data_IF_807405089649
#
_entry.id   IF_807405089649
#
_cell.length_a   1.000
_cell.length_b   1.000
_cell.length_c   1.000
_cell.angle_alpha   90.00
_cell.angle_beta   90.00
_cell.angle_gamma   90.00
#
_symmetry.space_group_name_H-M   'P 1'
#
loop_
_entity.id
_entity.type
_entity.pdbx_description
1 polymer ?
#
# COMPACT_ATOMS: atom_id res chain seq x y z
N UNK A 1 -15.61 -10.29 24.16
CA UNK A 1 -15.66 -8.78 24.06
C UNK A 1 -14.51 -8.52 22.78
N UNK A 2 -14.59 -7.35 22.18
CA UNK A 2 -13.68 -6.94 21.23
C UNK A 2 -12.52 -5.77 21.48
N UNK A 3 -11.30 -5.80 21.11
CA UNK A 3 -10.57 -5.47 21.31
C UNK A 3 -9.16 -5.55 20.13
N UNK A 4 -9.03 -4.80 19.23
CA UNK A 4 -8.13 -4.62 18.45
C UNK A 4 -6.77 -3.83 19.07
N UNK A 5 -5.59 -4.41 18.62
CA UNK A 5 -4.64 -3.63 18.73
C UNK A 5 -3.32 -4.08 18.11
N UNK A 6 -3.60 -3.21 16.58
CA UNK A 6 -2.43 -2.82 15.88
C UNK A 6 -1.64 -2.02 16.23
N UNK A 7 -0.21 -2.76 16.66
CA UNK A 7 0.99 -1.22 17.33
C UNK A 7 2.41 -1.98 16.77
N UNK A 8 2.47 -1.88 15.42
CA UNK A 8 4.77 -1.81 15.00
C UNK A 8 5.05 -0.78 15.51
N UNK A 9 5.68 -0.84 16.72
CA UNK A 9 6.31 0.11 17.23
C UNK A 9 7.54 0.15 16.07
N UNK A 10 7.51 0.99 15.06
CA UNK A 10 9.07 1.51 14.40
C UNK A 10 9.69 2.32 15.35
N UNK A 11 11.29 2.06 16.24
CA UNK A 11 12.28 2.12 16.57
C UNK A 11 12.73 3.45 15.76
N UNK A 12 12.51 4.70 16.17
CA UNK A 12 13.13 5.94 15.35
C UNK A 12 14.88 5.41 15.38
N UNK A 13 15.40 6.01 14.43
CA UNK A 13 17.13 6.29 14.48
C UNK A 13 17.46 7.59 15.38
N UNK A 14 17.98 7.50 16.43
CA UNK A 14 18.91 8.85 16.93
C UNK A 14 19.02 9.75 15.83
N UNK A 15 19.43 11.20 16.21
CA UNK A 15 19.63 12.36 15.60
C UNK A 15 20.98 12.33 15.20
N UNK A 16 21.47 12.36 14.05
CA UNK A 16 23.09 12.48 13.56
C UNK A 16 23.54 13.98 13.78
N UNK A 17 24.66 14.43 13.94
CA UNK A 17 25.47 15.62 14.29
C UNK A 17 25.50 16.02 12.58
N UNK A 18 25.33 17.74 12.99
CA UNK A 18 25.08 18.97 11.90
C UNK A 18 26.75 18.62 11.57
N UNK A 19 27.09 18.29 10.02
CA UNK A 19 27.98 18.77 9.39
C UNK A 19 28.06 19.77 8.31
N UNK A 20 28.56 20.77 8.46
CA UNK A 20 28.85 22.19 7.84
C UNK A 20 28.59 21.98 6.32
N UNK A 21 28.22 22.63 5.85
CA UNK A 21 28.80 22.35 3.87
C UNK A 21 30.21 23.30 3.76
N UNK A 22 30.83 21.91 3.05
CA UNK A 22 31.86 22.61 2.25
C UNK A 22 31.54 23.32 1.32
N UNK A 23 32.10 25.01 1.04
CA UNK A 23 31.57 25.43 -0.56
C UNK A 23 32.24 24.72 -1.42
N UNK A 24 30.64 24.62 -2.51
CA UNK A 24 30.94 24.29 -3.49
C UNK A 24 31.49 24.94 -4.59
N UNK A 25 32.43 25.12 -5.25
CA UNK A 25 32.67 25.65 -6.40
C UNK A 25 32.01 26.17 -7.42
N UNK A 26 31.80 27.27 -7.65
CA UNK A 26 30.51 28.13 -8.64
C UNK A 26 31.07 27.27 -9.56
N UNK A 27 30.14 26.34 -10.37
CA UNK A 27 30.33 26.10 -11.81
C UNK A 27 30.10 27.37 -11.99
N UNK A 28 30.74 27.69 -13.68
CA UNK A 28 30.82 29.43 -14.75
C UNK A 28 29.61 29.11 -15.41
N UNK A 29 28.26 29.48 -14.89
CA UNK A 29 27.23 29.82 -15.81
C UNK A 29 27.70 30.20 -17.18
N UNK A 30 27.53 29.66 -18.21
CA UNK A 30 27.19 30.17 -19.31
C UNK A 30 26.62 31.03 -19.82
N UNK A 31 27.50 32.18 -20.18
CA UNK A 31 26.87 33.59 -20.60
C UNK A 31 25.21 33.22 -21.58
N UNK A 32 24.30 33.95 -20.98
CA UNK A 32 22.77 33.48 -21.65
C UNK A 32 22.58 34.72 -22.56
N UNK A 33 22.22 34.71 -23.65
CA UNK A 33 22.24 35.40 -24.61
C UNK A 33 21.29 36.59 -24.38
N UNK A 34 21.82 37.69 -24.47
CA UNK A 34 21.58 39.11 -24.09
C UNK A 34 20.09 39.60 -24.74
N UNK A 35 18.69 39.06 -24.61
CA UNK A 35 17.97 39.74 -25.62
C UNK A 35 16.63 38.95 -25.37
N UNK A 36 16.71 37.84 -24.92
CA UNK A 36 14.92 37.64 -24.19
C UNK A 36 14.19 38.33 -23.04
N UNK A 37 13.26 38.90 -23.59
CA UNK A 37 12.08 40.29 -23.40
C UNK A 37 11.72 39.87 -21.63
N UNK A 38 12.08 40.82 -20.65
CA UNK A 38 11.59 40.60 -19.52
C UNK A 38 10.44 41.75 -19.61
N UNK A 39 9.05 41.03 -19.88
CA UNK A 39 8.09 41.74 -19.39
C UNK A 39 6.87 40.91 -20.07
N UNK A 40 5.21 41.17 -19.84
CA UNK A 40 4.23 40.57 -20.40
C UNK A 40 3.73 39.16 -19.94
N UNK A 41 3.60 38.76 -19.07
CA UNK A 41 2.42 38.23 -18.91
C UNK A 41 2.23 37.63 -17.29
N UNK A 42 1.63 38.79 -16.73
CA UNK A 42 1.05 38.63 -14.62
C UNK A 42 0.41 37.36 -14.96
N UNK A 43 0.22 36.63 -16.01
CA UNK A 43 -1.58 35.59 -15.92
C UNK A 43 -0.42 34.29 -15.12
N UNK A 44 0.94 34.33 -14.38
CA UNK A 44 0.92 33.65 -13.53
C UNK A 44 0.07 33.13 -12.01
N UNK A 45 -1.21 33.24 -12.54
CA UNK A 45 -2.04 32.39 -11.40
C UNK A 45 -2.78 31.67 -12.66
N UNK A 46 -2.93 31.07 -13.56
CA UNK A 46 -3.49 29.81 -13.91
C UNK A 46 -3.31 28.67 -12.97
N UNK A 47 -4.86 28.71 -12.73
CA UNK A 47 -5.39 27.24 -12.53
C UNK A 47 -5.90 26.44 -13.60
N UNK A 48 -4.18 26.04 -13.63
CA UNK A 48 -4.80 25.63 -15.03
C UNK A 48 -5.29 23.34 -14.47
N UNK A 49 -5.97 23.32 -14.00
CA UNK A 49 -7.25 22.69 -13.80
C UNK A 49 -7.70 22.41 -14.69
N UNK A 50 -7.51 22.13 -16.01
CA UNK A 50 -8.27 21.80 -16.80
C UNK A 50 -9.77 20.89 -16.63
N UNK A 51 -10.81 21.88 -15.85
CA UNK A 51 -12.52 20.96 -15.79
C UNK A 51 -12.94 20.37 -16.89
N UNK A 52 -12.04 19.86 -17.32
CA UNK A 52 -12.77 19.19 -18.96
C UNK A 52 -11.87 17.78 -19.50
N UNK A 53 -11.15 17.28 -18.71
CA UNK A 53 -10.47 15.84 -18.96
C UNK A 53 -11.38 15.15 -18.70
N UNK A 54 -11.91 14.45 -19.48
CA UNK A 54 -13.05 13.15 -19.03
C UNK A 54 -11.96 12.25 -18.61
N UNK A 55 -12.12 11.27 -17.22
CA UNK A 55 -11.14 10.39 -16.96
C UNK A 55 -11.22 9.41 -18.25
N UNK A 56 -9.98 9.18 -18.30
CA UNK A 56 -9.15 8.42 -19.09
C UNK A 56 -10.19 6.76 -18.84
N UNK A 57 -10.81 5.82 -19.67
CA UNK A 57 -11.11 4.67 -18.99
C UNK A 57 -9.71 3.71 -18.44
N UNK A 58 -9.73 3.46 -17.26
CA UNK A 58 -8.49 2.88 -16.70
C UNK A 58 -9.03 1.35 -17.20
N UNK A 59 -7.38 0.86 -17.68
CA UNK A 59 -7.56 -0.31 -18.32
C UNK A 59 -8.05 -1.52 -17.69
N UNK A 60 -8.73 -2.46 -18.46
CA UNK A 60 -9.63 -3.44 -17.58
C UNK A 60 -9.05 -4.69 -16.52
N UNK A 61 -9.08 -4.74 -15.57
CA UNK A 61 -8.75 -5.10 -14.74
C UNK A 61 -8.60 -6.90 -15.38
N UNK A 62 -7.15 -7.65 -15.40
CA UNK A 62 -6.34 -8.60 -15.48
C UNK A 62 -6.89 -9.41 -14.56
N UNK A 63 -7.27 -10.87 -15.03
CA UNK A 63 -6.66 -11.85 -13.89
C UNK A 63 -5.28 -12.38 -13.46
N UNK A 64 -4.55 -12.25 -14.44
CA UNK A 64 -3.03 -12.69 -14.03
C UNK A 64 -2.82 -10.94 -14.30
N UNK A 65 -2.39 -10.13 -13.30
CA UNK A 65 -1.99 -9.13 -13.21
C UNK A 65 -0.86 -9.10 -11.67
N UNK A 66 -0.10 -8.33 -11.66
CA UNK A 66 1.22 -8.14 -10.71
C UNK A 66 0.21 -8.04 -9.31
N UNK A 67 -0.75 -7.05 -9.54
CA UNK A 67 -1.56 -6.84 -8.11
C UNK A 67 -2.37 -8.10 -7.72
N UNK A 68 -2.65 -8.67 -8.47
CA UNK A 68 -3.43 -10.33 -8.07
C UNK A 68 -2.36 -11.14 -7.15
N UNK A 69 -1.09 -10.86 -7.82
CA UNK A 69 -0.03 -11.60 -7.41
C UNK A 69 0.08 -11.06 -5.74
N UNK A 70 0.31 -9.91 -5.67
CA UNK A 70 0.20 -9.23 -3.85
C UNK A 70 -0.74 -9.85 -2.94
N UNK A 71 -2.22 -9.47 -3.68
CA UNK A 71 -3.16 -9.58 -3.05
C UNK A 71 -2.96 -11.02 -2.41
N UNK A 72 -3.02 -12.02 -3.51
CA UNK A 72 -2.67 -13.65 -3.14
C UNK A 72 -1.32 -13.53 -1.86
N UNK A 73 -0.28 -13.24 -2.34
CA UNK A 73 0.99 -13.70 -1.33
C UNK A 73 1.15 -13.00 -0.20
N UNK A 74 0.12 -11.35 -0.10
CA UNK A 74 0.30 -10.66 1.06
C UNK A 74 -1.15 -11.64 2.41
N UNK A 75 -2.00 -12.24 1.59
CA UNK A 75 -2.77 -13.11 2.29
C UNK A 75 -2.57 -14.05 2.73
N UNK A 76 -1.62 -14.64 1.91
CA UNK A 76 -1.22 -16.11 2.17
C UNK A 76 0.30 -15.90 3.11
N UNK A 77 0.77 -14.72 3.46
CA UNK A 77 1.65 -14.58 4.23
C UNK A 77 1.11 -14.34 5.41
N UNK A 78 0.15 -13.45 5.73
CA UNK A 78 -0.72 -12.93 6.48
C UNK A 78 -1.27 -13.94 7.40
N UNK A 79 -1.90 -15.35 6.90
CA UNK A 79 -2.37 -16.22 7.64
C UNK A 79 -1.34 -17.27 8.40
N UNK A 80 -0.53 -17.44 7.56
CA UNK A 80 0.56 -18.19 8.27
C UNK A 80 1.41 -17.43 9.73
N UNK A 81 1.57 -16.04 9.17
CA UNK A 81 2.37 -14.94 9.84
C UNK A 81 1.35 -15.01 11.34
N UNK A 82 -0.22 -15.07 11.30
CA UNK A 82 -1.00 -14.41 12.11
C UNK A 82 -1.46 -15.62 12.34
N UNK A 83 -1.45 -17.05 11.94
CA UNK A 83 -1.00 -18.32 12.98
C UNK A 83 0.05 -18.76 13.67
N UNK A 84 0.90 -18.20 13.49
CA UNK A 84 2.29 -18.69 14.54
C UNK A 84 2.00 -17.44 15.33
N UNK A 85 1.35 -16.55 15.38
CA UNK A 85 1.87 -14.94 16.13
C UNK A 85 0.81 -16.14 17.14
N UNK A 86 -0.04 -15.96 16.43
CA UNK A 86 -1.75 -16.85 17.72
C UNK A 86 -1.52 -17.89 18.62
N UNK A 87 -0.86 -19.16 17.76
CA UNK A 87 -0.71 -20.61 18.34
C UNK A 87 0.57 -20.35 19.52
N UNK A 88 1.99 -19.69 18.92
CA UNK A 88 3.11 -20.08 19.22
C UNK A 88 3.43 -18.89 20.14
N UNK A 89 2.95 -17.61 19.82
CA UNK A 89 3.18 -16.59 21.05
C UNK A 89 2.16 -16.34 21.83
N UNK A 90 1.06 -16.34 21.30
CA UNK A 90 -0.12 -16.27 22.16
C UNK A 90 -0.68 -16.96 22.92
N UNK A 91 -0.14 -18.21 22.98
CA UNK A 91 -0.61 -19.72 23.35
C UNK A 91 -2.26 -20.60 23.67
N UNK A 92 -2.18 -19.41 21.99
CA UNK A 92 -4.20 -20.23 21.66
C UNK A 92 -3.88 -21.56 21.13
N UNK A 93 -5.27 -22.52 21.95
CA UNK A 93 -5.30 -23.49 21.00
C UNK A 93 -5.39 -22.84 19.59
N UNK A 94 -5.21 -23.80 18.96
CA UNK A 94 -5.15 -24.05 17.25
C UNK A 94 -6.66 -23.60 17.08
N UNK A 95 -7.85 -23.95 16.99
CA UNK A 95 -9.05 -24.25 16.47
C UNK A 95 -9.33 -22.08 16.41
N UNK A 96 -9.56 -21.20 17.61
CA UNK A 96 -8.65 -20.52 17.82
C UNK A 96 -7.91 -19.40 16.88
N UNK A 97 -6.72 -19.70 17.01
CA UNK A 97 -5.58 -19.53 16.24
C UNK A 97 -5.77 -19.69 14.53
N UNK A 98 -6.48 -20.72 14.81
CA UNK A 98 -7.09 -20.47 13.11
C UNK A 98 -7.89 -19.68 12.78
N UNK A 99 -9.15 -19.36 13.90
CA UNK A 99 -10.18 -18.44 13.42
C UNK A 99 -9.71 -17.26 13.40
N UNK A 100 -8.94 -16.70 14.03
CA UNK A 100 -8.15 -15.65 14.26
C UNK A 100 -7.63 -15.01 12.62
N UNK A 101 -6.47 -16.04 12.70
CA UNK A 101 -6.02 -15.52 11.25
C UNK A 101 -6.74 -15.89 10.27
N UNK A 102 -7.34 -16.69 9.77
CA UNK A 102 -8.27 -16.41 8.82
C UNK A 102 -9.23 -15.65 8.67
N UNK A 103 -9.81 -15.52 10.04
CA UNK A 103 -11.30 -14.15 10.06
C UNK A 103 -10.48 -13.02 9.40
N UNK A 104 -9.39 -12.67 10.52
CA UNK A 104 -8.35 -11.64 10.66
C UNK A 104 -8.01 -11.09 8.92
N UNK A 105 -7.48 -12.00 8.44
CA UNK A 105 -6.81 -11.91 6.50
C UNK A 105 -8.24 -11.61 5.52
N UNK A 106 -9.50 -12.48 6.12
CA UNK A 106 -10.16 -11.55 5.09
C UNK A 106 -10.99 -10.86 5.62
N UNK A 107 -11.00 -10.35 6.75
CA UNK A 107 -11.91 -9.14 7.00
C UNK A 107 -10.68 -7.95 6.51
N UNK A 108 -9.21 -7.97 6.55
CA UNK A 108 -8.54 -7.28 5.72
C UNK A 108 -8.32 -6.51 4.48
N UNK A 109 -8.59 -8.43 3.70
CA UNK A 109 -8.76 -7.95 2.34
C UNK A 109 -10.12 -7.74 1.96
N UNK A 110 -10.91 -7.52 2.58
CA UNK A 110 -12.47 -7.24 2.47
C UNK A 110 -12.74 -6.04 2.64
N UNK A 111 -11.30 -5.61 4.28
CA UNK A 111 -11.99 -3.98 4.47
C UNK A 111 -10.74 -2.70 3.16
N UNK A 112 -9.78 -3.92 2.63
CA UNK A 112 -9.09 -2.82 1.81
C UNK A 112 -10.01 -2.67 0.17
N UNK A 113 -10.65 -3.43 -0.40
CA UNK A 113 -11.27 -3.46 -1.72
C UNK A 113 -12.60 -2.82 -0.81
N UNK A 114 -13.31 -2.40 0.35
CA UNK A 114 -14.52 -1.82 0.60
C UNK A 114 -13.81 -0.22 0.85
N UNK A 115 -12.64 0.02 1.18
CA UNK A 115 -11.84 1.32 1.53
C UNK A 115 -11.85 1.43 -0.36
N UNK A 116 -11.31 0.98 -1.45
CA UNK A 116 -11.12 0.93 -2.71
C UNK A 116 -12.65 1.59 -3.24
N UNK A 117 -13.59 1.37 -2.83
CA UNK A 117 -15.07 1.33 -3.43
C UNK A 117 -15.69 2.62 -2.91
N UNK A 118 -14.99 3.42 -1.47
CA UNK A 118 -15.05 4.37 -0.99
C UNK A 118 -14.62 5.75 -1.00
N UNK A 119 -12.96 4.96 -1.70
CA UNK A 119 -12.14 5.74 -2.22
C UNK A 119 -11.94 6.66 -3.79
N UNK A 120 -10.83 7.43 -3.85
CA UNK A 120 -11.03 8.17 -4.82
C UNK A 120 -10.78 7.25 -6.53
N UNK A 121 -10.70 5.90 -6.44
CA UNK A 121 -11.08 5.08 -7.65
C UNK A 121 -12.08 4.55 -7.84
N UNK A 122 -13.23 4.58 -6.78
CA UNK A 122 -14.24 4.22 -6.46
C UNK A 122 -14.33 2.55 -7.34
N UNK A 123 -13.88 2.13 -7.18
CA UNK A 123 -13.35 0.32 -7.81
C UNK A 123 -13.24 -0.89 -6.71
N UNK A 124 -14.64 -1.71 -6.67
CA UNK A 124 -14.36 -2.90 -5.65
C UNK A 124 -14.12 -3.89 -7.21
N UNK A 125 -13.04 -4.71 -6.55
CA UNK A 125 -12.66 -5.93 -7.36
C UNK A 125 -12.82 -6.81 -7.31
N UNK A 126 -14.14 -7.70 -8.13
CA UNK A 126 -14.30 -8.84 -7.73
C UNK A 126 -12.96 -10.20 -7.80
N UNK A 127 -11.83 -9.55 -8.15
CA UNK A 127 -10.99 -10.42 -8.80
C UNK A 127 -9.91 -10.30 -8.01
N UNK A 128 -10.27 -8.96 -6.99
CA UNK A 128 -8.89 -8.87 -5.88
C UNK A 128 -9.50 -9.82 -5.10
N UNK A 129 -10.49 -9.87 -4.60
CA UNK A 129 -11.16 -10.54 -3.40
C UNK A 129 -11.12 -12.16 -3.39
N UNK A 130 -10.86 -12.35 -4.98
CA UNK A 130 -10.54 -14.06 -5.72
C UNK A 130 -9.02 -14.61 -5.06
N UNK A 131 -8.63 -13.29 -5.45
CA UNK A 131 -7.13 -13.83 -5.46
C UNK A 131 -6.89 -13.61 -3.84
N UNK A 132 -7.34 -12.92 -3.00
CA UNK A 132 -7.33 -12.92 -1.32
C UNK A 132 -8.10 -14.27 -1.20
N UNK A 133 -8.84 -14.89 -1.64
CA UNK A 133 -9.60 -15.96 -0.86
C UNK A 133 -8.49 -17.11 -1.40
N UNK A 134 -7.96 -17.06 -2.64
CA UNK A 134 -6.84 -18.24 -3.05
C UNK A 134 -5.69 -17.94 -1.99
N UNK A 135 -5.52 -17.28 -1.50
CA UNK A 135 -4.00 -16.77 -0.47
C UNK A 135 -4.43 -17.44 0.98
N UNK A 136 -5.75 -17.22 1.00
CA UNK A 136 -6.12 -17.51 2.19
C UNK A 136 -6.48 -18.98 2.47
N UNK A 137 -6.65 -19.60 1.23
CA UNK A 137 -6.94 -21.33 1.07
C UNK A 137 -6.02 -21.69 1.24
N UNK A 138 -4.57 -21.42 -0.01
CA UNK A 138 -3.57 -21.54 0.30
C UNK A 138 -2.67 -21.30 1.40
N UNK A 139 -2.75 -20.61 2.09
CA UNK A 139 -2.61 -20.50 3.38
C UNK A 139 -2.90 -21.00 4.23
N UNK A 140 -4.25 -21.62 4.82
CA UNK A 140 -4.75 -22.26 5.45
C UNK A 140 -4.17 -24.15 5.09
N UNK A 141 -4.33 -24.38 3.73
CA UNK A 141 -3.58 -25.59 3.52
C UNK A 141 -2.13 -25.59 4.06
N UNK A 142 -0.96 -25.03 3.78
CA UNK A 142 0.14 -24.76 4.39
C UNK A 142 0.64 -24.81 5.39
N UNK A 143 -0.16 -23.53 6.41
CA UNK A 143 0.09 -23.31 7.79
C UNK A 143 -0.99 -24.15 8.98
N UNK A 144 -2.00 -24.04 8.31
CA UNK A 144 -3.00 -24.47 9.89
C UNK A 144 -3.93 -25.99 9.40
N UNK A 145 -4.11 -26.65 8.45
CA UNK A 145 -4.53 -27.82 8.03
C UNK A 145 -3.57 -29.20 8.59
N UNK A 146 -2.25 -28.86 9.28
CA UNK A 146 -1.36 -30.28 9.64
C UNK A 146 -1.97 -30.03 11.40
N UNK A 147 -2.87 -29.31 11.59
CA UNK A 147 -2.77 -29.65 13.35
C UNK A 147 -4.57 -29.40 13.37
#
# INVERSE_FOLDING_TARGET
MLTLLLAASLSLPAPRPSLSPFPVPRQAESPRPFGARLNDNPGLLAPDTPAGRKPVPAPPDRWLAWDKFWHFSASFVSVGAGYHLCANRLNLDHPPAAGVSLGGTFGLGLGKELLDRYGHHRRFSWKDMAANALGIAAGYLVFVHEY
#
